data_IF_712829798212
#
_entry.id   IF_712829798212
#
_cell.length_a   1.000
_cell.length_b   1.000
_cell.length_c   1.000
_cell.angle_alpha   90.00
_cell.angle_beta   90.00
_cell.angle_gamma   90.00
#
_symmetry.space_group_name_H-M   'P 1'
#
loop_
_entity.id
_entity.type
_entity.pdbx_description
1 polymer ?
#
# COMPACT_ATOMS: atom_id res chain seq x y z
N UNK A 1 21.64 -1.31 3.72
CA UNK A 1 20.30 -0.15 3.53
C UNK A 1 19.76 -1.37 4.22
N UNK A 2 18.80 -1.22 5.35
CA UNK A 2 18.27 -1.89 6.54
C UNK A 2 16.42 -1.48 5.80
N UNK A 3 15.91 -2.07 5.07
CA UNK A 3 14.28 -1.96 5.08
C UNK A 3 13.35 -1.85 6.52
N UNK A 4 12.87 -0.40 6.75
CA UNK A 4 12.14 -0.41 7.93
C UNK A 4 11.30 -1.45 8.76
N UNK A 5 11.12 -2.20 9.77
CA UNK A 5 10.59 -3.65 9.90
C UNK A 5 9.08 -3.64 9.34
N UNK A 6 8.46 -2.28 9.30
CA UNK A 6 6.83 -2.04 9.55
C UNK A 6 7.03 -2.04 7.53
N UNK A 7 7.83 -1.44 6.67
CA UNK A 7 7.68 -1.67 5.53
C UNK A 7 8.01 -3.34 5.17
N UNK A 8 8.40 -3.80 5.81
CA UNK A 8 8.65 -5.47 5.92
C UNK A 8 7.61 -6.03 5.78
N UNK A 9 6.86 -5.54 6.94
CA UNK A 9 5.42 -6.48 7.28
C UNK A 9 4.46 -5.96 6.17
N UNK A 10 4.20 -4.31 5.61
CA UNK A 10 3.40 -4.71 4.77
C UNK A 10 3.65 -5.14 3.35
N UNK A 11 5.14 -5.46 2.98
CA UNK A 11 5.25 -6.30 1.63
C UNK A 11 4.54 -7.33 1.79
N UNK A 12 5.18 -8.55 3.05
CA UNK A 12 4.29 -9.36 3.20
C UNK A 12 3.00 -9.96 2.64
N UNK A 13 1.97 -8.79 3.12
CA UNK A 13 0.57 -8.95 3.10
C UNK A 13 0.64 -8.31 1.71
N UNK A 14 1.28 -7.99 0.86
CA UNK A 14 1.43 -7.87 -0.48
C UNK A 14 0.87 -8.98 -1.52
N UNK A 15 1.79 -10.23 -0.89
CA UNK A 15 1.89 -11.15 -1.61
C UNK A 15 0.17 -11.67 -1.98
N UNK A 16 -0.49 -11.69 -0.56
CA UNK A 16 -1.88 -11.94 -0.43
C UNK A 16 -2.99 -11.47 -1.52
N UNK A 17 -2.31 -10.15 -1.51
CA UNK A 17 -3.27 -9.12 -2.06
C UNK A 17 -2.73 -9.52 -4.35
N UNK A 18 -1.68 -9.58 -4.36
CA UNK A 18 -1.32 -9.95 -5.65
C UNK A 18 -1.81 -11.35 -6.27
N UNK A 19 -1.63 -12.30 -5.33
CA UNK A 19 -2.62 -13.63 -5.76
C UNK A 19 -3.99 -13.18 -5.56
N UNK A 20 -4.91 -12.93 -4.85
CA UNK A 20 -6.16 -12.63 -4.91
C UNK A 20 -5.97 -11.54 -6.98
N UNK A 21 -5.36 -10.40 -6.62
CA UNK A 21 -5.54 -9.87 -8.02
C UNK A 21 -5.68 -10.79 -9.23
N UNK A 22 -4.37 -11.55 -9.32
CA UNK A 22 -4.07 -12.49 -10.26
C UNK A 22 -5.14 -13.19 -10.62
N UNK A 23 -5.83 -14.07 -9.00
CA UNK A 23 -7.21 -14.77 -9.66
C UNK A 23 -8.35 -14.29 -10.43
N UNK A 24 -8.65 -13.06 -9.64
CA UNK A 24 -10.00 -12.08 -9.94
C UNK A 24 -9.94 -11.59 -11.35
N UNK A 25 -8.53 -11.48 -11.98
CA UNK A 25 -8.15 -11.47 -13.27
C UNK A 25 -8.39 -12.67 -14.34
N UNK A 26 -8.29 -13.59 -13.90
CA UNK A 26 -8.77 -14.51 -14.52
C UNK A 26 -10.25 -14.72 -14.97
N UNK A 27 -10.89 -14.19 -13.87
CA UNK A 27 -12.35 -14.54 -14.06
C UNK A 27 -12.89 -14.98 -15.44
N UNK A 28 -13.82 -16.03 -15.37
CA UNK A 28 -14.58 -16.77 -16.86
C UNK A 28 -15.84 -16.49 -16.47
N UNK A 29 -16.84 -16.79 -17.17
CA UNK A 29 -18.36 -16.74 -17.41
C UNK A 29 -18.83 -17.56 -15.95
N UNK A 30 -18.03 -18.90 -16.10
CA UNK A 30 -18.18 -20.06 -15.33
C UNK A 30 -17.87 -19.48 -13.81
N UNK A 31 -16.74 -19.02 -13.57
CA UNK A 31 -16.25 -18.72 -11.96
C UNK A 31 -16.33 -17.32 -11.90
N UNK A 32 -17.49 -16.67 -12.09
CA UNK A 32 -17.72 -15.83 -11.70
C UNK A 32 -18.02 -15.44 -9.92
N UNK A 33 -19.02 -16.47 -9.50
CA UNK A 33 -19.61 -16.46 -8.33
C UNK A 33 -18.64 -16.70 -7.87
N UNK A 34 -17.58 -17.59 -7.81
CA UNK A 34 -16.66 -18.03 -7.18
C UNK A 34 -15.80 -17.38 -6.51
N UNK A 35 -15.08 -16.25 -7.58
CA UNK A 35 -14.36 -15.17 -7.22
C UNK A 35 -15.11 -13.95 -6.75
N UNK A 36 -16.20 -13.43 -6.91
CA UNK A 36 -17.22 -12.67 -6.26
C UNK A 36 -17.34 -13.17 -4.72
N UNK A 37 -17.24 -14.48 -4.76
CA UNK A 37 -16.96 -14.95 -2.36
C UNK A 37 -15.80 -14.57 -2.64
N UNK A 38 -14.58 -15.47 -3.11
CA UNK A 38 -13.35 -15.30 -2.81
C UNK A 38 -12.95 -13.61 -2.70
N UNK A 39 -13.44 -12.68 -3.54
CA UNK A 39 -13.31 -11.19 -2.81
C UNK A 39 -14.23 -10.92 -1.49
N UNK A 40 -14.97 -11.35 -1.58
CA UNK A 40 -15.46 -10.91 -0.29
C UNK A 40 -14.88 -11.13 0.93
N UNK A 41 -14.77 -12.58 0.99
CA UNK A 41 -13.62 -13.02 1.53
C UNK A 41 -12.25 -12.40 2.25
N UNK A 42 -12.06 -12.18 1.21
CA UNK A 42 -10.83 -11.46 1.02
C UNK A 42 -10.43 -10.10 1.86
N UNK A 43 -11.78 -9.15 1.52
CA UNK A 43 -11.70 -7.40 2.01
C UNK A 43 -11.69 -7.36 3.30
N UNK A 44 -11.97 -8.21 4.37
CA UNK A 44 -11.50 -7.71 5.96
C UNK A 44 -10.08 -7.83 5.74
N UNK A 45 -9.40 -8.55 5.30
CA UNK A 45 -7.82 -8.13 5.31
C UNK A 45 -7.43 -6.57 3.96
N UNK A 46 -7.58 -7.39 3.32
CA UNK A 46 -7.60 -5.87 2.68
C UNK A 46 -7.73 -4.23 3.05
N UNK A 47 -8.85 -4.62 3.56
CA UNK A 47 -9.32 -3.22 4.27
C UNK A 47 -8.22 -3.29 5.73
N UNK A 48 -8.37 -3.91 6.50
CA UNK A 48 -7.07 -3.96 7.54
C UNK A 48 -5.85 -3.26 6.97
N UNK A 49 -5.48 -3.80 5.95
CA UNK A 49 -4.07 -3.48 5.29
C UNK A 49 -4.05 -2.36 4.87
N UNK A 50 -5.08 -1.34 3.92
CA UNK A 50 -5.34 -0.58 3.48
C UNK A 50 -5.39 0.66 4.65
N UNK A 51 -6.34 0.43 6.18
CA UNK A 51 -5.89 1.46 7.14
C UNK A 51 -4.57 0.99 7.73
N UNK A 52 -4.03 0.78 8.13
CA UNK A 52 -2.75 0.15 8.45
C UNK A 52 -1.78 1.35 7.61
N UNK A 53 -1.81 1.71 6.34
CA UNK A 53 -1.31 2.06 5.59
C UNK A 53 -1.55 3.75 5.38
N UNK A 54 -3.16 3.66 5.41
CA UNK A 54 -3.34 5.27 5.73
C UNK A 54 -2.81 5.81 7.24
N UNK A 55 -2.69 4.89 8.24
CA UNK A 55 -2.69 5.44 9.53
C UNK A 55 -1.34 5.53 9.89
N UNK A 56 -0.09 5.20 8.94
CA UNK A 56 1.15 5.14 9.06
C UNK A 56 1.73 6.18 8.17
N UNK A 57 1.63 5.44 6.95
CA UNK A 57 2.51 5.78 5.55
C UNK A 57 1.84 7.52 5.23
N UNK A 58 0.96 7.77 5.28
CA UNK A 58 0.28 8.94 5.14
C UNK A 58 0.95 10.04 6.30
N UNK A 59 0.84 9.87 7.42
CA UNK A 59 1.22 10.79 8.48
C UNK A 59 3.22 11.06 7.93
N UNK A 60 3.73 10.25 7.36
CA UNK A 60 5.15 10.27 6.88
C UNK A 60 5.43 11.18 5.57
N UNK A 61 4.80 10.91 5.06
CA UNK A 61 4.54 11.32 3.19
C UNK A 61 4.37 12.46 3.28
N UNK A 62 3.45 13.26 4.30
CA UNK A 62 2.70 14.64 4.52
C UNK A 62 3.84 15.62 5.67
N UNK A 63 4.93 14.52 6.07
CA UNK A 63 6.21 15.33 6.88
C UNK A 63 7.14 15.46 5.84
N UNK A 64 7.07 14.55 4.69
CA UNK A 64 7.97 15.03 4.15
C UNK A 64 7.67 15.73 2.56
N UNK A 65 6.17 16.21 2.57
CA UNK A 65 5.38 17.08 1.69
C UNK A 65 5.07 16.46 0.21
N UNK A 66 4.99 14.69 0.11
CA UNK A 66 4.46 13.94 -0.71
C UNK A 66 3.18 13.85 -1.14
N UNK A 67 2.71 14.88 -1.19
CA UNK A 67 1.36 15.33 -1.79
C UNK A 67 0.69 14.62 -2.51
N UNK A 68 1.32 13.90 -3.41
CA UNK A 68 0.53 13.34 -4.90
C UNK A 68 1.04 12.11 -4.13
N UNK A 69 1.53 11.47 -3.54
CA UNK A 69 1.47 10.45 -3.34
C UNK A 69 0.35 9.67 -2.19
N UNK A 70 0.25 10.98 -1.65
CA UNK A 70 -0.91 10.54 -0.53
C UNK A 70 -2.08 10.68 -1.08
N UNK A 71 -2.55 11.64 -2.41
CA UNK A 71 -3.72 12.11 -3.33
C UNK A 71 -3.95 10.41 -4.17
N UNK A 72 -3.06 10.09 -4.63
CA UNK A 72 -3.19 8.77 -5.23
C UNK A 72 -3.64 7.52 -4.67
N UNK A 73 -2.53 7.51 -3.24
CA UNK A 73 -2.79 6.15 -2.38
C UNK A 73 -4.30 6.20 -1.91
N UNK A 74 -5.22 7.08 -1.75
CA UNK A 74 -5.98 7.08 -1.08
C UNK A 74 -7.40 7.04 -2.39
N UNK A 75 -6.96 8.01 -3.32
CA UNK A 75 -7.79 7.62 -4.95
C UNK A 75 -7.93 6.20 -4.53
N UNK A 76 -6.63 5.24 -5.31
CA UNK A 76 -6.71 3.62 -4.92
C UNK A 76 -7.44 2.97 -4.42
N UNK A 77 -7.23 3.38 -2.75
CA UNK A 77 -7.77 2.60 -2.10
C UNK A 77 -9.89 2.67 -1.96
N UNK A 78 -10.11 4.16 -2.76
CA UNK A 78 -11.19 4.49 -3.06
C UNK A 78 -12.08 4.15 -3.99
N UNK A 79 -11.14 3.48 -5.25
CA UNK A 79 -11.71 3.28 -6.30
C UNK A 79 -11.81 1.57 -5.64
N UNK A 80 -10.72 1.18 -5.20
CA UNK A 80 -10.96 -0.43 -4.96
C UNK A 80 -12.30 -0.89 -4.00
N UNK A 81 -12.24 0.18 -3.11
CA UNK A 81 -13.52 -0.46 -2.20
C UNK A 81 -14.69 -0.14 -2.83
N UNK A 82 -15.00 0.95 -4.17
CA UNK A 82 -15.90 1.00 -4.60
C UNK A 82 -16.20 -0.16 -6.07
N UNK A 83 -15.05 -0.81 -6.56
CA UNK A 83 -15.04 -1.92 -7.61
C UNK A 83 -15.57 -2.94 -6.31
N UNK A 84 -15.39 -3.37 -5.18
CA UNK A 84 -15.76 -4.63 -4.95
C UNK A 84 -17.38 -4.47 -4.40
N UNK A 85 -17.42 -3.22 -4.08
CA UNK A 85 -19.10 -3.01 -3.72
C UNK A 85 -19.89 -2.94 -5.01
N UNK A 86 -19.56 -2.72 -6.51
CA UNK A 86 -19.87 -3.23 -8.09
C UNK A 86 -20.21 -4.48 -8.37
N UNK A 87 -18.70 -5.26 -8.00
CA UNK A 87 -18.45 -6.82 -8.22
C UNK A 87 -19.76 -7.40 -8.54
N UNK A 88 -19.73 -7.84 -9.99
CA UNK A 88 -20.88 -8.56 -10.39
C UNK A 88 -20.78 -9.33 -11.96
N UNK A 89 -19.50 -8.67 -12.36
CA UNK A 89 -19.51 -9.98 -13.74
C UNK A 89 -17.95 -9.92 -13.76
N UNK A 90 -17.50 -10.69 -14.74
CA UNK A 90 -16.03 -11.26 -14.97
C UNK A 90 -15.28 -9.64 -15.65
N UNK A 91 -15.92 -8.34 -15.38
CA UNK A 91 -15.18 -7.21 -16.48
C UNK A 91 -14.31 -6.44 -14.91
N UNK A 92 -15.75 -6.39 -14.05
CA UNK A 92 -15.89 -5.82 -12.98
C UNK A 92 -14.33 -6.36 -12.09
N UNK A 93 -14.84 -7.91 -11.86
CA UNK A 93 -13.67 -8.73 -11.01
C UNK A 93 -11.86 -8.16 -11.87
N UNK A 94 -12.31 -8.08 -13.31
CA UNK A 94 -10.81 -8.10 -13.68
C UNK A 94 -9.90 -6.76 -13.41
N UNK A 95 -11.36 -5.21 -13.61
CA UNK A 95 -10.89 -4.11 -13.20
C UNK A 95 -10.25 -4.41 -11.70
N UNK A 96 -10.96 -4.81 -10.75
CA UNK A 96 -10.74 -4.58 -9.35
C UNK A 96 -9.14 -5.57 -9.06
N UNK A 97 -9.22 -6.70 -9.55
CA UNK A 97 -7.66 -7.30 -10.25
C UNK A 97 -6.21 -6.38 -10.68
N UNK A 98 -6.74 -5.54 -11.94
CA UNK A 98 -5.89 -5.37 -12.52
C UNK A 98 -5.66 -4.02 -11.39
N UNK A 99 -6.45 -2.92 -10.76
CA UNK A 99 -6.29 -1.38 -10.00
C UNK A 99 -5.70 -2.52 -8.80
N UNK A 100 -5.72 -3.53 -7.85
CA UNK A 100 -5.01 -3.99 -6.85
C UNK A 100 -3.55 -4.53 -7.29
N UNK A 101 -3.22 -5.05 -8.59
CA UNK A 101 -1.73 -5.51 -8.93
C UNK A 101 -1.28 -4.22 -9.03
N UNK A 102 -1.80 -2.87 -9.63
CA UNK A 102 -1.11 -2.11 -10.11
C UNK A 102 -1.18 -1.00 -8.98
N UNK A 103 -1.66 -1.10 -7.88
CA UNK A 103 -1.90 -0.12 -6.69
C UNK A 103 -1.01 -0.90 -5.74
N UNK A 104 -0.53 -2.23 -5.18
CA UNK A 104 0.37 -2.80 -4.82
C UNK A 104 2.04 -2.76 -5.52
N UNK A 105 2.17 -2.30 -6.54
CA UNK A 105 3.43 -2.18 -7.54
C UNK A 105 3.73 -0.58 -7.61
N UNK A 106 2.57 -0.06 -7.24
CA UNK A 106 2.72 1.64 -7.01
C UNK A 106 3.65 1.87 -5.52
N UNK A 107 3.11 1.22 -4.26
CA UNK A 107 3.40 1.45 -3.09
C UNK A 107 4.86 0.86 -3.19
N UNK A 108 5.16 -0.32 -3.52
CA UNK A 108 6.47 -0.70 -3.99
C UNK A 108 7.78 0.18 -4.36
N UNK A 109 7.27 0.50 -5.09
CA UNK A 109 8.25 1.29 -6.50
C UNK A 109 8.18 2.29 -5.99
N UNK A 110 7.17 3.13 -5.53
CA UNK A 110 6.80 4.65 -5.74
C UNK A 110 7.22 5.12 -3.86
N UNK A 111 5.78 4.51 -3.48
CA UNK A 111 5.48 5.35 -1.93
C UNK A 111 6.63 4.39 -0.96
N UNK A 112 7.26 3.19 -0.50
CA UNK A 112 8.27 2.47 -0.07
C UNK A 112 9.84 2.83 -0.55
N UNK A 113 9.88 3.22 -2.01
CA UNK A 113 10.96 3.87 -2.37
C UNK A 113 11.17 5.43 -1.98
N UNK A 114 10.32 6.15 -1.78
CA UNK A 114 10.44 7.22 -1.84
C UNK A 114 10.64 7.76 -0.63
N UNK A 115 9.08 6.91 0.58
CA UNK A 115 10.08 6.82 2.25
C UNK A 115 11.39 6.66 2.86
N UNK A 116 11.71 5.46 1.96
CA UNK A 116 13.22 4.99 1.87
C UNK A 116 14.58 6.02 1.81
N UNK A 117 13.86 6.65 0.82
CA UNK A 117 15.41 7.55 0.38
C UNK A 117 15.25 8.75 1.61
N UNK A 118 13.82 9.67 1.48
CA UNK A 118 14.15 10.73 2.74
C UNK A 118 14.11 10.20 4.36
N UNK A 119 14.57 8.57 4.67
CA UNK A 119 14.56 8.28 5.65
C UNK A 119 16.18 8.02 5.52
N UNK A 120 17.25 7.51 4.39
CA UNK A 120 18.22 7.41 4.00
C UNK A 120 18.98 9.09 4.42
N UNK A 121 18.27 9.91 3.67
CA UNK A 121 18.66 11.80 3.68
C UNK A 121 18.74 11.85 5.14
N UNK A 122 17.57 11.49 6.01
CA UNK A 122 17.49 12.14 7.41
C UNK A 122 18.62 11.50 8.66
N UNK A 123 19.34 10.35 7.51
CA UNK A 123 20.23 9.25 8.67
C UNK A 123 21.49 9.59 8.45
N UNK A 124 22.10 11.17 7.21
CA UNK A 124 23.05 10.61 7.10
C UNK A 124 23.49 12.54 7.61
N UNK A 125 23.10 12.73 8.69
CA UNK A 125 23.89 13.99 9.43
C UNK A 125 24.37 13.20 10.65
N UNK A 126 25.73 13.38 10.81
CA UNK A 126 26.31 13.15 11.97
C UNK A 126 25.45 14.21 13.17
N UNK A 127 24.77 13.09 14.44
CA UNK A 127 24.43 14.26 15.11
C UNK A 127 25.75 14.84 15.71
N UNK A 128 26.55 15.90 15.30
CA UNK A 128 27.34 16.30 16.25
C UNK A 128 27.20 16.44 17.81
N UNK A 129 28.05 16.29 18.94
CA UNK A 129 27.61 16.31 20.13
C UNK A 129 27.15 17.42 20.91
N UNK A 130 26.78 17.43 21.38
CA UNK A 130 25.96 18.96 21.94
C UNK A 130 27.50 19.43 23.40
N UNK A 131 28.29 20.00 22.55
CA UNK A 131 29.38 20.08 23.91
C UNK A 131 28.94 21.23 24.94
N UNK A 132 28.31 20.56 25.64
CA UNK A 132 28.44 21.84 27.02
C UNK A 132 29.48 21.90 28.11
N UNK A 133 30.35 22.92 27.46
CA UNK A 133 31.58 23.83 28.32
C UNK A 133 31.31 23.06 29.59
N UNK A 134 32.60 23.30 29.79
CA UNK A 134 33.03 22.81 31.50
C UNK A 134 32.58 24.66 31.75
N UNK A 135 32.13 25.29 32.86
CA UNK A 135 32.24 26.34 33.35
C UNK A 135 31.92 26.26 34.66
N UNK A 136 33.31 27.25 36.01
CA UNK A 136 33.10 26.70 36.95
C UNK A 136 32.45 27.01 38.04
#
# INVERSE_FOLDING_TARGET
MRRDAQLIDLSREHYSALKLAKQLRQADAGTVQLKMSLLEQAMPALERHFQEEESTLLQQLAQFGETALIERLLDEHRQLRQLQQHASDQESLAQFGQLLEQHVRFEERSVFATLQQHWALQGGQPRKPRARSRRC
#
